data_IF_976221199267
#
_entry.id   IF_976221199267
#
_cell.length_a   1.000
_cell.length_b   1.000
_cell.length_c   1.000
_cell.angle_alpha   90.00
_cell.angle_beta   90.00
_cell.angle_gamma   90.00
#
_symmetry.space_group_name_H-M   'P 1'
#
loop_
_entity.id
_entity.type
_entity.pdbx_description
1 polymer ?
#
# COMPACT_ATOMS: atom_id res chain seq x y z
N UNK A 1 -15.10 10.56 11.21
CA UNK A 1 -14.27 9.31 10.96
C UNK A 1 -13.03 9.63 10.96
N UNK A 2 -12.34 8.69 12.07
CA UNK A 2 -10.89 8.88 12.83
C UNK A 2 -10.14 8.16 11.78
N UNK A 3 -8.43 9.17 12.04
CA UNK A 3 -7.26 8.71 11.63
C UNK A 3 -6.77 7.92 12.51
N UNK A 4 -5.73 7.16 12.36
CA UNK A 4 -5.09 6.06 13.08
C UNK A 4 -3.53 5.50 12.66
N UNK A 5 -2.83 5.35 13.49
CA UNK A 5 -1.73 4.38 13.12
C UNK A 5 -2.11 3.02 12.60
N UNK A 6 -1.33 2.56 11.34
CA UNK A 6 -1.74 1.13 11.37
C UNK A 6 -1.25 0.34 11.57
N UNK A 7 -1.62 -1.03 12.25
CA UNK A 7 -0.52 -2.08 12.53
C UNK A 7 0.59 -2.53 11.79
N UNK A 8 1.74 -2.43 11.62
CA UNK A 8 2.72 -3.13 10.95
C UNK A 8 2.23 -4.14 10.33
N UNK A 9 1.47 -5.14 10.56
CA UNK A 9 1.10 -6.48 9.70
C UNK A 9 0.20 -5.60 8.71
N UNK A 10 -0.56 -4.64 8.69
CA UNK A 10 -0.92 -4.13 7.61
C UNK A 10 -0.23 -3.77 6.54
N UNK A 11 1.02 -2.93 6.80
CA UNK A 11 1.99 -2.56 6.00
C UNK A 11 2.97 -3.85 5.48
N UNK A 12 3.15 -4.51 5.91
CA UNK A 12 3.77 -6.41 5.77
C UNK A 12 2.51 -6.72 4.45
N UNK A 13 1.51 -6.71 4.58
CA UNK A 13 0.61 -6.90 3.84
C UNK A 13 0.64 -6.51 2.57
N UNK A 14 0.81 -5.22 2.12
CA UNK A 14 0.41 -4.36 1.39
C UNK A 14 2.01 -4.34 0.19
N UNK A 15 3.42 -4.35 1.36
CA UNK A 15 4.63 -4.98 0.91
C UNK A 15 4.36 -6.28 0.15
N UNK A 16 4.22 -7.16 0.77
CA UNK A 16 4.20 -8.47 0.14
C UNK A 16 3.23 -8.90 -0.78
N UNK A 17 1.95 -8.13 -1.13
CA UNK A 17 1.49 -7.82 -2.28
C UNK A 17 1.94 -7.58 -3.67
N UNK A 18 2.70 -6.28 -3.36
CA UNK A 18 3.84 -5.26 -4.20
C UNK A 18 5.00 -6.66 -4.66
N UNK A 19 5.38 -7.49 -3.45
CA UNK A 19 6.43 -8.31 -3.82
C UNK A 19 6.17 -9.31 -4.88
N UNK A 20 4.66 -9.74 -4.66
CA UNK A 20 4.19 -11.34 -5.33
C UNK A 20 4.06 -10.68 -6.99
N UNK A 21 3.32 -8.99 -6.89
CA UNK A 21 2.93 -8.66 -8.20
C UNK A 21 4.35 -8.41 -9.06
N UNK A 22 5.10 -7.87 -8.64
CA UNK A 22 6.63 -7.60 -9.52
C UNK A 22 7.23 -8.77 -9.84
N UNK A 23 7.04 -9.92 -9.02
CA UNK A 23 7.57 -11.65 -9.15
C UNK A 23 6.85 -11.73 -10.66
N UNK A 24 5.74 -11.91 -10.87
CA UNK A 24 4.60 -12.17 -11.45
C UNK A 24 5.36 -11.05 -13.20
N UNK A 25 5.08 -10.15 -12.98
CA UNK A 25 5.15 -9.07 -13.39
C UNK A 25 6.27 -9.11 -14.59
N UNK A 26 7.45 -8.70 -13.62
CA UNK A 26 9.00 -8.02 -14.37
C UNK A 26 10.12 -9.31 -13.90
N UNK A 27 9.83 -10.72 -13.57
CA UNK A 27 10.47 -12.11 -13.10
C UNK A 27 12.04 -10.90 -12.29
N UNK A 28 11.46 -10.13 -11.73
CA UNK A 28 12.21 -9.03 -11.21
C UNK A 28 12.00 -9.69 -9.35
N UNK A 29 12.86 -9.70 -8.89
CA UNK A 29 13.52 -9.78 -7.54
C UNK A 29 13.73 -8.43 -6.87
N UNK A 30 12.58 -7.71 -6.09
CA UNK A 30 12.72 -6.84 -5.12
C UNK A 30 13.80 -7.19 -3.66
N UNK A 31 14.90 -7.22 -3.71
CA UNK A 31 15.72 -7.35 -2.18
C UNK A 31 14.94 -6.76 -0.95
N UNK A 32 15.65 -6.92 -0.24
CA UNK A 32 15.03 -6.80 1.45
C UNK A 32 15.31 -5.26 1.68
N UNK A 33 16.37 -4.64 1.05
CA UNK A 33 16.78 -3.21 1.30
C UNK A 33 15.62 -2.25 0.75
N UNK A 34 14.71 -2.70 -0.70
CA UNK A 34 14.04 -1.91 -1.37
C UNK A 34 12.57 -2.14 -0.88
N UNK A 35 12.35 -3.80 -0.20
CA UNK A 35 11.32 -3.59 0.59
C UNK A 35 10.79 -2.92 1.79
N UNK A 36 12.03 -3.19 2.65
CA UNK A 36 12.37 -1.83 4.09
C UNK A 36 12.27 -0.32 3.21
N UNK A 37 12.32 0.06 2.70
CA UNK A 37 11.85 1.33 1.60
C UNK A 37 11.13 1.44 1.25
N UNK A 38 10.38 0.87 1.05
CA UNK A 38 8.80 1.08 0.10
C UNK A 38 8.10 0.74 1.73
N UNK A 39 7.62 -0.04 2.55
CA UNK A 39 7.22 0.24 4.04
C UNK A 39 7.62 0.97 4.94
N UNK A 40 8.47 1.76 4.77
CA UNK A 40 8.93 2.70 5.67
C UNK A 40 8.34 4.10 5.09
N UNK A 41 8.27 4.13 3.49
CA UNK A 41 7.95 5.16 2.84
C UNK A 41 6.05 5.49 2.75
N UNK A 42 5.32 3.85 3.40
CA UNK A 42 4.09 3.69 3.79
C UNK A 42 4.20 4.49 5.30
N UNK A 43 4.95 3.87 6.22
CA UNK A 43 4.82 4.00 7.72
C UNK A 43 4.83 5.85 7.74
N UNK A 44 5.80 6.08 7.38
CA UNK A 44 5.69 7.64 7.32
C UNK A 44 4.56 8.54 6.83
N UNK A 45 4.04 8.08 5.68
CA UNK A 45 3.68 8.93 5.52
C UNK A 45 1.99 8.90 6.30
N UNK A 46 1.45 7.82 6.52
CA UNK A 46 0.58 7.47 7.85
C UNK A 46 0.78 8.17 9.51
N UNK A 47 1.95 8.36 9.57
CA UNK A 47 2.43 8.95 11.05
C UNK A 47 2.01 10.52 10.62
N UNK A 48 2.80 11.04 9.31
CA UNK A 48 2.51 12.25 8.75
C UNK A 48 1.16 12.72 8.75
N UNK A 49 0.46 11.66 8.40
CA UNK A 49 -1.22 12.55 8.43
C UNK A 49 -1.47 12.34 9.82
N UNK A 50 -1.14 11.03 10.96
CA UNK A 50 -2.36 11.10 12.19
C UNK A 50 -1.34 12.54 12.81
N UNK A 51 -0.22 12.70 12.48
CA UNK A 51 0.61 13.89 13.46
C UNK A 51 -0.31 15.42 13.21
N UNK A 52 -0.66 15.49 11.79
CA UNK A 52 -1.11 16.50 10.65
C UNK A 52 -2.44 17.05 11.20
N UNK A 53 -3.23 15.92 11.25
CA UNK A 53 -4.63 15.69 11.56
C UNK A 53 -4.75 16.06 13.19
N UNK A 54 -4.35 15.75 14.65
CA UNK A 54 -4.27 15.48 15.86
C UNK A 54 -3.01 16.23 16.28
N UNK A 55 -2.39 17.23 15.58
CA UNK A 55 -1.18 18.43 16.21
C UNK A 55 -0.50 17.64 16.61
N UNK A 56 0.06 16.24 16.47
CA UNK A 56 0.81 15.68 17.08
C UNK A 56 2.20 15.52 16.15
N UNK A 57 3.46 14.78 17.22
CA UNK A 57 4.76 14.56 16.73
C UNK A 57 5.09 13.31 16.99
N UNK A 58 4.58 12.63 16.74
CA UNK A 58 4.82 10.64 17.02
C UNK A 58 6.17 10.44 15.50
N UNK A 59 7.21 9.94 16.24
CA UNK A 59 8.27 9.55 15.45
C UNK A 59 7.59 8.44 14.42
N UNK A 60 7.72 8.12 13.31
CA UNK A 60 7.57 6.80 12.91
C UNK A 60 8.78 5.96 13.24
N UNK A 61 7.99 4.66 13.58
CA UNK A 61 9.24 3.49 13.90
C UNK A 61 9.72 3.01 12.90
N UNK A 62 10.77 2.47 12.56
CA UNK A 62 11.64 1.61 11.43
C UNK A 62 10.85 0.56 10.99
N UNK A 63 10.55 0.48 10.07
CA UNK A 63 9.95 -0.36 9.88
C UNK A 63 11.16 -1.72 9.20
N UNK A 64 10.58 -2.69 9.31
CA UNK A 64 11.68 -3.90 9.04
C UNK A 64 10.50 -4.84 8.59
N UNK A 65 10.78 -5.51 6.91
CA UNK A 65 9.57 -6.38 6.22
C UNK A 65 9.64 -7.41 6.71
N UNK A 66 8.90 -7.89 6.99
CA UNK A 66 8.25 -9.39 7.20
C UNK A 66 7.04 -9.76 6.07
N UNK A 67 7.78 -10.84 5.54
CA UNK A 67 6.88 -11.53 4.19
C UNK A 67 5.43 -12.38 5.00
N UNK A 68 4.24 -11.97 3.96
CA UNK A 68 3.50 -12.35 4.06
C UNK A 68 2.80 -13.58 3.08
N UNK A 69 2.68 -14.96 3.13
CA UNK A 69 2.58 -15.53 2.46
C UNK A 69 1.60 -15.83 1.48
N UNK A 70 -0.07 -14.94 2.18
CA UNK A 70 -1.09 -15.42 1.67
C UNK A 70 -1.74 -13.96 1.15
N UNK A 71 -2.03 -14.31 0.30
CA UNK A 71 -2.55 -12.53 -0.36
C UNK A 71 -3.74 -12.63 -1.07
N UNK A 72 -4.49 -12.07 -1.11
CA UNK A 72 -6.17 -11.95 -2.07
C UNK A 72 -6.57 -10.52 -2.28
N UNK A 73 -6.24 -10.47 -3.75
CA UNK A 73 -6.45 -9.09 -4.54
C UNK A 73 -8.00 -8.62 -3.57
N UNK A 74 -8.60 -9.35 -3.34
CA UNK A 74 -9.83 -8.13 -3.36
C UNK A 74 -9.33 -7.84 -1.25
N UNK A 75 -9.05 -8.43 -0.56
CA UNK A 75 -8.34 -7.87 0.71
C UNK A 75 -7.00 -6.92 0.58
N UNK A 76 -6.00 -6.83 -0.65
CA UNK A 76 -5.72 -5.86 -0.75
C UNK A 76 -6.30 -5.17 -1.36
N UNK A 77 -7.26 -4.63 -2.02
CA UNK A 77 -7.94 -3.79 -2.28
C UNK A 77 -8.42 -2.66 -1.23
N UNK A 78 -9.08 -3.79 -0.41
CA UNK A 78 -9.61 -3.13 1.28
C UNK A 78 -8.07 -2.41 2.36
N UNK A 79 -7.18 -3.64 2.05
CA UNK A 79 -6.38 -2.94 2.81
C UNK A 79 -5.20 -1.47 2.26
N UNK A 80 -5.46 -1.27 0.82
CA UNK A 80 -5.02 0.08 0.27
C UNK A 80 -5.98 1.28 0.80
N UNK A 81 -7.39 0.80 0.62
CA UNK A 81 -8.20 2.00 0.82
C UNK A 81 -8.38 2.39 2.28
N UNK A 82 -8.13 1.16 3.47
CA UNK A 82 -7.50 1.42 4.90
C UNK A 82 -6.55 2.80 4.81
N UNK A 83 -5.16 2.22 4.27
CA UNK A 83 -4.12 2.86 4.46
C UNK A 83 -4.38 4.21 3.76
N UNK A 84 -4.68 4.32 2.58
CA UNK A 84 -4.81 5.78 1.70
C UNK A 84 -6.18 6.56 3.00
N UNK A 85 -6.77 6.26 3.43
CA UNK A 85 -7.85 6.87 3.81
C UNK A 85 -7.25 7.53 5.40
N UNK A 86 -6.12 6.90 6.19
CA UNK A 86 -5.40 6.35 7.06
C UNK A 86 -4.20 7.77 6.89
N UNK A 87 -3.95 7.80 5.81
CA UNK A 87 -2.79 9.08 5.19
C UNK A 87 -3.19 10.14 4.59
N UNK A 88 -4.47 10.51 4.03
CA UNK A 88 -5.03 11.60 3.42
C UNK A 88 -5.07 12.69 3.80
N UNK A 89 -4.90 13.29 5.19
CA UNK A 89 -4.81 14.23 6.22
C UNK A 89 -4.33 15.44 5.56
N UNK A 90 -2.88 15.13 5.10
CA UNK A 90 -2.01 16.47 4.69
C UNK A 90 -2.19 17.30 3.69
N UNK A 91 -2.32 18.43 3.33
CA UNK A 91 -1.88 18.63 2.12
C UNK A 91 -1.16 18.18 0.60
N UNK A 92 -0.03 17.44 0.87
CA UNK A 92 0.95 16.78 0.16
C UNK A 92 0.54 15.18 -0.02
N UNK A 93 -0.74 15.02 0.26
CA UNK A 93 -1.17 13.41 0.12
C UNK A 93 -0.81 12.87 -1.18
N UNK A 94 -1.72 13.61 -2.06
CA UNK A 94 -2.27 12.64 -3.62
C UNK A 94 -1.17 13.12 -4.27
N UNK A 95 0.25 14.01 -3.83
CA UNK A 95 1.38 13.54 -4.74
C UNK A 95 2.73 12.82 -4.54
N UNK A 96 2.44 12.55 -3.14
CA UNK A 96 3.26 11.44 -2.27
C UNK A 96 3.99 10.29 -3.11
N UNK A 97 4.61 9.94 -2.64
CA UNK A 97 5.44 9.28 -2.79
C UNK A 97 4.90 7.53 -2.60
N UNK A 98 4.23 8.20 -1.43
CA UNK A 98 3.04 6.73 -0.51
C UNK A 98 1.63 6.64 -1.59
N UNK A 99 1.43 7.52 -1.82
CA UNK A 99 0.09 7.42 -2.70
C UNK A 99 0.45 6.85 -4.26
N UNK A 100 1.52 7.03 -5.07
CA UNK A 100 2.10 6.40 -5.75
C UNK A 100 2.10 4.70 -5.75
N UNK A 101 2.69 4.15 -4.71
CA UNK A 101 2.86 2.75 -4.47
C UNK A 101 2.00 2.08 -4.21
N UNK A 102 1.20 3.36 -3.65
CA UNK A 102 -0.73 2.71 -3.29
C UNK A 102 -1.62 2.24 -4.35
N UNK A 103 -1.39 3.34 -5.37
CA UNK A 103 -2.11 3.21 -6.65
C UNK A 103 -1.26 2.30 -7.37
N UNK A 104 -0.06 1.77 -7.68
CA UNK A 104 0.50 0.96 -8.06
C UNK A 104 0.49 -0.36 -7.99
N UNK A 105 -0.38 -0.84 -6.65
CA UNK A 105 -0.50 -2.03 -5.86
C UNK A 105 -2.13 -2.28 -6.29
N UNK A 106 -2.64 -1.21 -6.37
CA UNK A 106 -4.41 -1.00 -6.70
C UNK A 106 -4.50 -1.43 -8.25
N UNK A 107 -3.33 -0.99 -9.13
CA UNK A 107 -3.57 -1.41 -10.82
C UNK A 107 -3.47 -3.04 -10.76
N UNK A 108 -2.28 -3.23 -10.00
CA UNK A 108 -2.27 -4.48 -10.31
C UNK A 108 -3.39 -5.41 -9.95
N UNK A 109 -3.59 -5.56 -8.60
CA UNK A 109 -4.92 -6.20 -8.25
C UNK A 109 -5.97 -6.12 -8.86
N UNK A 110 -6.40 -5.11 -9.73
CA UNK A 110 -7.85 -4.73 -10.39
C UNK A 110 -6.81 -5.76 -11.89
N UNK A 111 -5.93 -5.43 -12.65
CA UNK A 111 -5.46 -6.27 -13.40
C UNK A 111 -5.92 -7.44 -13.46
N UNK A 112 -5.01 -7.97 -12.17
CA UNK A 112 -5.49 -9.55 -11.97
C UNK A 112 -6.78 -9.71 -12.36
N UNK A 113 -7.85 -9.13 -11.37
CA UNK A 113 -9.21 -9.79 -11.05
C UNK A 113 -9.85 -9.49 -12.32
N UNK A 114 -9.89 -8.23 -13.29
CA UNK A 114 -10.16 -8.48 -14.84
C UNK A 114 -9.37 -8.84 -15.88
N UNK A 115 -8.60 -9.53 -15.70
CA UNK A 115 -7.80 -10.51 -16.64
C UNK A 115 -8.55 -11.84 -17.56
N UNK A 116 -10.21 -12.00 -16.72
CA UNK A 116 -10.84 -12.77 -17.13
C UNK A 116 -11.51 -12.23 -18.82
N UNK A 117 -11.70 -13.21 -19.69
CA UNK A 117 -12.27 -13.15 -21.14
C UNK A 117 -13.84 -13.03 -20.84
N UNK A 118 -14.16 -13.31 -19.47
CA UNK A 118 -15.61 -13.45 -19.20
C UNK A 118 -16.97 -12.20 -18.93
N UNK A 119 -15.70 -10.65 -18.68
CA UNK A 119 -16.66 -9.91 -19.06
C UNK A 119 -16.32 -8.83 -20.04
N UNK A 120 -16.49 -8.19 -20.54
CA UNK A 120 -15.94 -7.18 -21.68
C UNK A 120 -15.73 -5.99 -21.23
N UNK A 121 -14.93 -4.96 -22.05
CA UNK A 121 -14.20 -3.59 -21.88
C UNK A 121 -15.29 -2.63 -22.17
N UNK A 122 -15.95 -2.75 -23.05
CA UNK A 122 -16.77 -1.86 -23.70
C UNK A 122 -18.20 -2.86 -23.55
N UNK A 123 -19.25 -1.42 -22.33
CA UNK A 123 -20.43 -1.66 -22.51
C UNK A 123 -21.37 -1.28 -23.74
N UNK A 124 -22.28 -1.97 -23.90
CA UNK A 124 -22.65 -1.84 -25.01
C UNK A 124 -24.40 -1.86 -24.63
#
# INVERSE_FOLDING_TARGET
>A
MSAFIVNKKHIDYLVSALYYSNKDYQNKYMDIQELNKIGQTLVNANYKSVNYRYNESEKPYKYIFSQIFTIYFIQTLKAINCLDYQSCEYPGWERSKAKKILNQIKDQCIYHLTDSNKYQWEIR
#
